data_IF_631229976576
#
_entry.id   IF_631229976576
#
_cell.length_a   1.000
_cell.length_b   1.000
_cell.length_c   1.000
_cell.angle_alpha   90.00
_cell.angle_beta   90.00
_cell.angle_gamma   90.00
#
_symmetry.space_group_name_H-M   'P 1'
#
loop_
_entity.id
_entity.type
_entity.pdbx_description
1 polymer ?
#
# COMPACT_ATOMS: atom_id res chain seq x y z
N UNK A 1 -3.51 -32.99 23.88
CA UNK A 1 -3.26 -32.84 22.77
C UNK A 1 -3.38 -31.03 22.67
N UNK A 2 -2.03 -30.72 22.33
CA UNK A 2 -1.67 -29.22 22.00
C UNK A 2 -2.19 -28.96 20.63
N UNK A 3 -3.00 -28.27 20.44
CA UNK A 3 -3.45 -27.63 19.19
C UNK A 3 -2.88 -26.53 19.04
N UNK A 4 -1.41 -26.97 18.39
CA UNK A 4 -1.02 -25.55 17.68
C UNK A 4 -1.42 -24.36 16.93
N UNK A 5 -2.52 -23.30 17.79
CA UNK A 5 -3.01 -22.43 17.05
C UNK A 5 -1.87 -21.50 15.97
N UNK A 6 -2.62 -21.95 14.37
CA UNK A 6 -1.52 -21.34 13.58
C UNK A 6 -1.88 -19.89 13.56
N UNK A 7 -1.42 -18.88 14.26
CA UNK A 7 -1.15 -17.47 14.20
C UNK A 7 -1.00 -17.12 12.80
N UNK A 8 -1.85 -17.35 11.84
CA UNK A 8 -1.81 -16.88 10.73
C UNK A 8 -1.44 -15.49 10.23
N UNK A 9 -0.11 -15.35 10.49
CA UNK A 9 0.33 -13.88 10.17
C UNK A 9 0.32 -13.77 9.05
N UNK A 10 -0.90 -13.33 8.51
CA UNK A 10 -0.96 -12.51 7.22
C UNK A 10 0.41 -11.64 6.70
N UNK A 11 1.16 -12.13 5.96
CA UNK A 11 2.45 -11.56 5.24
C UNK A 11 1.88 -10.37 4.95
N UNK A 12 3.18 -8.91 5.37
CA UNK A 12 2.56 -7.67 4.43
C UNK A 12 3.10 -7.96 3.04
N UNK A 13 2.02 -7.42 2.16
CA UNK A 13 1.78 -7.16 0.98
C UNK A 13 3.22 -6.79 0.27
N UNK A 14 3.58 -7.05 -0.53
CA UNK A 14 4.81 -6.53 -1.27
C UNK A 14 4.50 -5.48 -2.51
N UNK A 15 5.28 -4.73 -2.66
CA UNK A 15 4.49 -3.09 -2.97
C UNK A 15 4.00 -3.15 -4.60
N UNK A 16 4.49 -4.20 -5.39
CA UNK A 16 4.37 -4.21 -6.89
C UNK A 16 2.54 -5.30 -6.74
N UNK A 17 3.08 -6.05 -6.16
CA UNK A 17 1.73 -6.88 -6.38
C UNK A 17 0.21 -6.14 -5.23
N UNK A 18 0.70 -5.34 -4.26
CA UNK A 18 -0.55 -5.09 -3.53
C UNK A 18 -0.98 -3.22 -4.44
N UNK A 19 -0.19 -2.47 -4.79
CA UNK A 19 -0.68 -1.72 -5.95
C UNK A 19 -1.35 -2.23 -7.36
N UNK A 20 -1.61 -3.74 -7.71
CA UNK A 20 -1.71 -3.75 -9.20
C UNK A 20 -3.07 -4.77 -8.29
N UNK A 21 -2.85 -4.90 -6.77
CA UNK A 21 -4.23 -5.92 -6.41
C UNK A 21 -5.33 -4.55 -6.16
N UNK A 22 -5.18 -2.95 -5.44
CA UNK A 22 -5.89 -1.94 -5.92
C UNK A 22 -6.49 -1.73 -7.34
N UNK A 23 -6.07 -2.38 -7.86
CA UNK A 23 -6.53 -1.88 -8.98
C UNK A 23 -8.04 -2.84 -9.54
N UNK A 24 -7.86 -4.25 -8.56
CA UNK A 24 -8.62 -5.12 -9.05
C UNK A 24 -10.05 -4.91 -8.06
N UNK A 25 -9.91 -4.15 -6.97
CA UNK A 25 -10.84 -3.80 -5.59
C UNK A 25 -11.71 -3.11 -6.33
N UNK A 26 -13.33 -3.79 -6.30
CA UNK A 26 -14.44 -3.02 -7.09
C UNK A 26 -15.06 -1.25 -6.29
N UNK A 27 -14.39 -1.01 -5.14
CA UNK A 27 -14.66 0.35 -4.63
C UNK A 27 -13.98 1.75 -5.45
N UNK A 28 -13.05 2.00 -6.53
CA UNK A 28 -12.11 2.95 -7.16
C UNK A 28 -13.00 2.69 -8.27
N UNK A 29 -14.35 2.30 -8.61
CA UNK A 29 -15.59 3.24 -9.81
C UNK A 29 -15.50 4.98 -8.99
N UNK A 30 -14.61 5.59 -8.07
CA UNK A 30 -14.92 6.79 -8.10
C UNK A 30 -14.00 8.19 -8.30
N UNK A 31 -12.82 7.25 -8.35
CA UNK A 31 -11.51 8.63 -8.79
C UNK A 31 -10.97 8.07 -9.92
N UNK A 32 -11.08 7.22 -11.09
CA UNK A 32 -10.36 7.18 -12.44
C UNK A 32 -9.05 6.85 -11.88
N UNK A 33 -8.51 6.68 -10.42
CA UNK A 33 -6.95 6.88 -10.51
C UNK A 33 -6.50 5.18 -10.54
N UNK A 34 -6.08 5.17 -11.50
CA UNK A 34 -4.97 3.44 -11.76
C UNK A 34 -3.36 3.36 -10.84
N UNK A 35 -3.52 2.50 -9.92
CA UNK A 35 -2.60 2.47 -9.07
C UNK A 35 -1.20 1.28 -9.71
N UNK A 36 -1.56 0.34 -10.22
CA UNK A 36 -0.50 -0.62 -10.70
C UNK A 36 0.80 0.35 -11.30
N UNK A 37 0.84 1.11 -11.93
CA UNK A 37 2.28 2.27 -12.02
C UNK A 37 3.09 2.24 -10.72
N UNK A 38 2.56 3.09 -9.45
CA UNK A 38 2.96 3.19 -8.82
C UNK A 38 4.04 1.92 -7.72
N UNK A 39 3.44 1.03 -8.11
CA UNK A 39 4.09 -0.22 -7.62
C UNK A 39 5.71 -0.20 -8.20
N UNK A 40 5.77 -0.63 -9.28
CA UNK A 40 7.10 -0.40 -9.86
C UNK A 40 8.13 1.05 -9.89
N UNK A 41 7.39 2.38 -9.72
CA UNK A 41 7.92 3.08 -9.68
C UNK A 41 8.74 3.60 -8.16
N UNK A 42 8.12 2.92 -7.37
CA UNK A 42 8.49 3.00 -5.81
C UNK A 42 9.65 1.60 -5.58
N UNK A 43 9.33 0.48 -6.51
CA UNK A 43 10.27 -0.71 -6.31
C UNK A 43 11.73 -0.37 -6.96
N UNK A 44 11.52 1.04 -8.21
CA UNK A 44 12.74 1.37 -8.62
C UNK A 44 13.34 2.14 -7.38
N UNK A 45 12.96 2.77 -6.39
CA UNK A 45 13.37 3.59 -5.55
C UNK A 45 14.01 2.90 -4.59
N UNK A 46 13.51 1.97 -4.48
CA UNK A 46 14.43 0.43 -2.93
C UNK A 46 13.35 0.35 -2.10
N UNK A 47 11.62 0.85 -2.46
CA UNK A 47 11.12 0.00 -1.96
C UNK A 47 10.33 -1.41 -2.14
N UNK A 48 10.23 -2.21 -1.10
CA UNK A 48 10.00 -3.34 -1.28
C UNK A 48 8.73 -3.85 -0.82
N UNK A 49 7.94 -3.41 0.78
CA UNK A 49 6.99 -3.57 1.02
C UNK A 49 5.96 -2.06 1.48
N UNK A 50 4.87 -2.36 1.68
CA UNK A 50 3.71 -1.04 1.90
C UNK A 50 4.13 -0.77 3.25
N UNK A 51 4.70 -1.76 4.19
CA UNK A 51 4.71 -1.10 5.20
C UNK A 51 5.89 0.34 5.74
N UNK A 52 6.75 0.25 4.80
CA UNK A 52 7.73 1.30 4.01
C UNK A 52 7.38 2.63 3.78
N UNK A 53 5.77 2.86 3.15
CA UNK A 53 4.76 3.88 2.96
C UNK A 53 4.48 4.59 4.19
N UNK A 54 4.39 4.02 5.19
CA UNK A 54 4.37 4.77 6.55
C UNK A 54 4.08 5.94 6.78
N UNK A 55 3.82 6.50 7.65
CA UNK A 55 3.61 8.12 7.89
C UNK A 55 5.37 8.05 8.75
N UNK A 56 5.65 6.92 9.07
CA UNK A 56 6.82 7.04 10.14
C UNK A 56 8.17 7.06 9.68
N UNK A 57 7.67 7.09 7.54
CA UNK A 57 8.98 6.88 6.89
C UNK A 57 8.82 7.80 5.38
N UNK A 58 7.68 8.38 5.29
CA UNK A 58 7.15 8.68 4.50
C UNK A 58 5.97 10.14 4.36
N UNK A 59 6.36 10.94 3.95
CA UNK A 59 5.59 12.37 4.11
C UNK A 59 4.85 12.64 2.93
N UNK A 60 3.46 13.15 2.70
CA UNK A 60 2.71 13.32 1.41
C UNK A 60 3.41 13.73 0.56
N UNK A 61 4.09 14.94 0.70
CA UNK A 61 4.94 15.95 -0.19
C UNK A 61 5.93 14.91 -0.80
N UNK A 62 6.76 13.98 -0.18
CA UNK A 62 7.51 12.86 -0.36
C UNK A 62 6.70 11.97 -1.73
N UNK A 63 5.58 11.66 -1.23
CA UNK A 63 5.06 10.60 -1.98
C UNK A 63 4.55 11.49 -3.24
N UNK A 64 4.00 12.29 -3.24
CA UNK A 64 3.61 13.34 -4.52
C UNK A 64 4.97 13.49 -5.49
N UNK A 65 5.83 14.20 -5.30
CA UNK A 65 6.89 14.30 -5.73
C UNK A 65 7.58 13.21 -6.33
N UNK A 66 7.36 11.51 -5.66
CA UNK A 66 7.95 10.53 -6.54
C UNK A 66 7.09 10.03 -7.32
N UNK A 67 5.91 10.15 -6.95
CA UNK A 67 5.28 9.78 -8.12
C UNK A 67 4.18 10.35 -9.38
N UNK A 68 4.57 11.59 -9.21
CA UNK A 68 4.18 12.72 -10.13
C UNK A 68 2.56 13.08 -10.20
N UNK A 69 2.12 12.67 -8.64
CA UNK A 69 -0.13 12.73 -8.32
C UNK A 69 -0.36 13.66 -7.63
N UNK A 70 -1.67 14.03 -7.63
CA UNK A 70 -1.89 14.94 -6.33
C UNK A 70 -2.06 14.41 -5.62
N UNK A 71 -2.40 16.00 -4.75
CA UNK A 71 -2.08 15.51 -3.40
C UNK A 71 -3.13 14.52 -2.56
N UNK A 72 -4.68 14.47 -3.30
CA UNK A 72 -6.03 13.95 -3.21
C UNK A 72 -5.15 12.22 -3.24
N UNK A 73 -4.56 12.07 -4.43
CA UNK A 73 -4.38 10.29 -4.85
C UNK A 73 -2.78 10.39 -3.63
N UNK A 74 -2.24 10.98 -3.05
CA UNK A 74 -0.97 10.52 -2.16
C UNK A 74 -2.18 10.47 -0.59
N UNK A 75 -2.81 11.02 -0.60
CA UNK A 75 -3.73 10.78 0.49
C UNK A 75 -4.68 9.43 0.83
N UNK A 76 -4.83 9.25 -0.75
CA UNK A 76 -6.11 7.87 -1.01
C UNK A 76 -4.77 6.79 -0.49
N UNK A 77 -3.59 6.83 -1.28
CA UNK A 77 -2.74 5.83 -1.48
C UNK A 77 -2.44 5.20 0.57
N UNK A 78 -1.95 6.48 0.90
CA UNK A 78 -1.92 6.42 2.68
C UNK A 78 -2.94 5.89 3.67
N UNK A 79 -3.82 6.09 3.06
CA UNK A 79 -5.76 5.44 3.91
C UNK A 79 -5.58 4.00 3.22
N UNK A 80 -5.21 3.64 2.35
CA UNK A 80 -5.06 2.19 1.91
C UNK A 80 -3.77 1.68 2.77
N UNK A 81 -3.30 2.18 2.65
CA UNK A 81 -1.38 1.54 3.12
C UNK A 81 -2.02 1.30 5.32
N UNK A 82 -2.90 2.53 5.59
CA UNK A 82 -3.18 2.15 6.97
C UNK A 82 -3.82 1.14 7.87
N UNK A 83 -5.35 0.99 6.47
CA UNK A 83 -5.92 -0.15 6.47
C UNK A 83 -5.43 -1.22 6.66
N UNK A 84 -4.58 -1.61 5.38
CA UNK A 84 -4.06 -2.98 5.13
C UNK A 84 -2.80 -3.58 6.79
N UNK A 85 -2.14 -2.25 6.55
CA UNK A 85 -1.42 -2.33 8.04
C UNK A 85 -2.07 -2.75 9.27
N UNK A 86 -2.92 -2.27 9.60
CA UNK A 86 -4.36 -2.25 10.67
C UNK A 86 -4.75 -3.77 10.44
N UNK A 87 -5.40 -4.27 9.14
CA UNK A 87 -5.61 -5.75 9.03
C UNK A 87 -4.75 -6.53 9.07
N UNK A 88 -3.32 -6.38 9.09
CA UNK A 88 -2.25 -7.37 9.04
C UNK A 88 -2.00 -7.46 10.95
N UNK A 89 -2.36 -6.48 11.90
CA UNK A 89 -1.89 -6.88 12.57
C UNK A 89 -3.02 -6.68 13.96
N UNK A 90 -3.90 -7.09 13.82
CA UNK A 90 -5.41 -7.14 14.27
C UNK A 90 -5.69 -8.81 14.28
#
# INVERSE_FOLDING_TARGET
>A
MSGSSLESTIPIPDIITWFSYLDQCEQHGLDDVIFAPFGPTLSAKGFRRISQLSHEYVSLSDLQGWLGIEIGTAILIFQHVEAELWAVNS
#
